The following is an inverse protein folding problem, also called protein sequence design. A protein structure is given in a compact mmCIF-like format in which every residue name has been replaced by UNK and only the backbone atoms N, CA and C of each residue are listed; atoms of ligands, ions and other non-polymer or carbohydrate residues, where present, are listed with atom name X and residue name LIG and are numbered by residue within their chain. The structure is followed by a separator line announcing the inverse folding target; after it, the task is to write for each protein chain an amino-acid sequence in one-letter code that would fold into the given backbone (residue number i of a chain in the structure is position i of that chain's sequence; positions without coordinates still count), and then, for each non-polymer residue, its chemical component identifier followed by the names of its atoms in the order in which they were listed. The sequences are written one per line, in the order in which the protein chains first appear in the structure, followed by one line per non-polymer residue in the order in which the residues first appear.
data_IF_650539105514
#
_entry.id   IF_650539105514
#
_cell.length_a   1.000
_cell.length_b   1.000
_cell.length_c   1.000
_cell.angle_alpha   90.00
_cell.angle_beta   90.00
_cell.angle_gamma   90.00
#
_symmetry.space_group_name_H-M   'P 1'
#
loop_
_entity.id
_entity.type
_entity.pdbx_description
1 polymer ?
#
# COMPACT_ATOMS: atom_id res chain seq x y z
N UNK A 1 14.04 0.75 -20.40
CA UNK A 1 13.89 1.69 -19.30
C UNK A 1 14.75 1.76 -18.41
N UNK A 2 15.37 2.42 -17.40
CA UNK A 2 15.64 4.01 -17.46
C UNK A 2 16.97 4.33 -16.83
N UNK A 3 17.33 5.40 -17.31
CA UNK A 3 18.64 6.03 -16.23
C UNK A 3 18.09 6.03 -14.59
N UNK A 4 18.99 5.95 -13.86
CA UNK A 4 18.34 6.22 -11.84
C UNK A 4 17.63 6.98 -11.91
N UNK A 5 17.91 8.38 -12.73
CA UNK A 5 17.03 9.45 -12.64
C UNK A 5 15.32 9.01 -12.59
N UNK A 6 14.96 8.04 -13.65
CA UNK A 6 13.68 8.04 -13.77
C UNK A 6 12.95 7.22 -13.22
N UNK A 7 13.99 6.35 -12.94
CA UNK A 7 13.30 5.20 -11.70
C UNK A 7 13.00 6.16 -10.67
N UNK A 8 14.33 6.69 -9.81
CA UNK A 8 13.96 7.79 -8.77
C UNK A 8 12.77 8.95 -8.66
N UNK A 9 12.64 9.14 -9.95
CA UNK A 9 11.69 10.46 -9.86
C UNK A 9 10.30 9.27 -9.71
N UNK A 10 10.30 8.38 -10.34
CA UNK A 10 9.02 7.59 -10.89
C UNK A 10 8.53 6.56 -8.83
N UNK A 11 9.72 6.05 -8.26
CA UNK A 11 9.30 6.00 -7.12
C UNK A 11 9.61 6.45 -5.82
N UNK A 12 9.59 7.81 -6.28
CA UNK A 12 9.68 8.71 -5.31
C UNK A 12 10.42 8.57 -3.70
N UNK A 13 11.51 8.63 -3.45
CA UNK A 13 11.91 7.68 -2.03
C UNK A 13 11.80 9.00 -1.20
N UNK A 14 11.15 8.88 -0.21
CA UNK A 14 11.28 9.97 0.93
C UNK A 14 11.99 9.72 2.08
N UNK A 15 12.55 8.52 2.08
CA UNK A 15 13.73 8.07 3.22
C UNK A 15 14.25 6.77 2.98
N UNK A 16 15.42 6.36 2.79
CA UNK A 16 16.39 5.44 2.81
C UNK A 16 17.64 5.40 3.42
N UNK A 17 17.56 4.14 4.08
CA UNK A 17 18.93 3.95 5.42
C UNK A 17 19.29 2.39 4.63
N UNK A 18 20.51 1.76 5.64
CA UNK A 18 21.00 0.72 5.14
C UNK A 18 19.76 -0.52 5.63
N UNK A 19 18.79 -0.23 6.30
CA UNK A 19 17.82 -1.43 6.99
C UNK A 19 16.47 -1.09 6.16
N UNK A 20 15.83 0.32 5.38
CA UNK A 20 14.40 0.61 5.09
C UNK A 20 15.29 1.14 4.03
N UNK A 21 13.63 1.39 3.21
CA UNK A 21 13.42 2.31 2.34
C UNK A 21 12.10 2.71 2.42
N UNK A 22 11.54 4.29 2.16
CA UNK A 22 10.34 4.18 2.32
C UNK A 22 10.10 5.32 0.75
N UNK A 23 8.86 5.22 0.41
CA UNK A 23 8.93 4.98 -1.23
C UNK A 23 7.51 5.63 -1.66
N UNK A 24 6.91 6.37 -2.39
CA UNK A 24 5.39 6.87 -2.75
C UNK A 24 5.18 6.07 -3.75
N UNK A 25 4.16 4.99 -3.43
CA UNK A 25 3.56 4.34 -4.57
C UNK A 25 2.42 5.12 -5.51
N UNK A 26 3.11 5.04 -6.91
CA UNK A 26 1.54 5.93 -7.49
C UNK A 26 0.56 4.75 -7.51
N UNK A 27 -0.66 5.16 -8.10
CA UNK A 27 -2.39 4.82 -8.33
C UNK A 27 -1.62 3.71 -9.41
N UNK A 28 -2.96 2.78 -9.73
CA UNK A 28 -2.94 2.19 -10.18
C UNK A 28 -1.95 0.97 -10.89
N UNK A 29 -0.83 1.00 -10.00
CA UNK A 29 0.13 0.12 -9.80
C UNK A 29 0.21 -0.87 -8.86
N UNK A 30 -0.05 -2.29 -9.23
CA UNK A 30 0.04 -2.84 -7.93
C UNK A 30 1.36 -3.46 -7.42
N UNK A 31 0.99 -3.61 -5.93
CA UNK A 31 2.20 -3.60 -4.86
C UNK A 31 2.90 -4.82 -5.32
N UNK A 32 2.70 -6.02 -5.56
CA UNK A 32 3.10 -7.04 -6.01
C UNK A 32 2.28 -7.72 -7.15
N UNK A 33 3.34 -8.75 -7.90
CA UNK A 33 2.87 -9.39 -8.55
C UNK A 33 1.65 -10.05 -8.57
N UNK A 34 0.96 -9.73 -9.96
CA UNK A 34 -0.41 -9.86 -9.69
C UNK A 34 -0.80 -11.23 -11.22
N UNK A 35 -1.72 -11.31 -11.53
CA UNK A 35 -2.56 -12.62 -12.90
C UNK A 35 -2.04 -11.36 -13.54
N UNK A 36 -2.26 -10.24 -13.27
CA UNK A 36 -2.05 -8.89 -14.71
C UNK A 36 -0.88 -8.69 -15.96
N UNK A 37 0.10 -9.41 -15.24
CA UNK A 37 1.26 -9.46 -15.71
C UNK A 37 2.17 -8.23 -15.85
N UNK A 38 1.62 -6.80 -15.19
CA UNK A 38 2.33 -5.75 -14.79
C UNK A 38 3.69 -5.61 -14.23
N UNK A 39 4.32 -4.77 -13.97
CA UNK A 39 5.43 -4.46 -13.17
C UNK A 39 4.91 -4.15 -11.92
N UNK A 40 5.40 -4.34 -10.69
CA UNK A 40 4.70 -4.28 -9.85
C UNK A 40 5.78 -3.24 -8.77
N UNK A 41 5.34 -2.78 -7.88
CA UNK A 41 6.13 -1.39 -7.56
C UNK A 41 7.11 -1.99 -6.32
N UNK A 42 7.12 -3.16 -6.04
CA UNK A 42 8.12 -3.90 -5.22
C UNK A 42 9.27 -4.19 -6.44
N UNK A 43 8.75 -4.48 -8.12
CA UNK A 43 10.23 -5.04 -8.83
C UNK A 43 10.91 -3.70 -9.09
N UNK A 44 10.34 -2.44 -9.19
CA UNK A 44 10.90 -1.14 -9.62
C UNK A 44 11.54 -0.61 -8.68
N UNK A 45 11.22 -0.77 -7.18
CA UNK A 45 11.92 -0.70 -5.83
C UNK A 45 13.37 -1.37 -5.93
N UNK A 46 13.21 -2.40 -6.20
CA UNK A 46 14.23 -3.68 -6.42
C UNK A 46 15.64 -3.21 -7.80
N UNK A 47 14.55 -2.41 -8.86
CA UNK A 47 15.51 -2.31 -9.87
C UNK A 47 16.45 -0.88 -9.61
N UNK A 48 15.44 0.04 -8.85
CA UNK A 48 16.43 0.97 -7.91
C UNK A 48 17.45 0.90 -7.34
N UNK A 49 17.03 -0.57 -6.52
CA UNK A 49 18.42 -0.56 -5.83
C UNK A 49 19.38 -0.89 -6.31
N UNK A 50 19.53 -1.63 -6.97
CA UNK A 50 20.06 -2.43 -8.26
C UNK A 50 20.85 -1.36 -9.29
N UNK A 51 20.52 -0.93 -9.57
CA UNK A 51 20.82 0.61 -10.05
C UNK A 51 21.32 1.75 -9.74
N UNK A 52 21.31 2.15 -8.24
CA UNK A 52 21.84 2.96 -7.22
C UNK A 52 22.90 2.70 -6.73
N UNK A 53 23.30 1.52 -6.02
CA UNK A 53 24.01 0.84 -5.50
C UNK A 53 24.69 -0.68 -6.58
N UNK A 54 25.27 -0.92 -7.89
CA UNK A 54 25.47 -1.34 -8.90
C UNK A 54 25.60 -2.42 -8.33
N UNK A 55 24.23 -2.93 -7.53
CA UNK A 55 24.64 -4.56 -7.52
C UNK A 55 24.27 -5.60 -8.57
N UNK A 56 25.31 -6.51 -8.19
CA UNK A 56 25.27 -7.79 -9.13
C UNK A 56 24.56 -9.06 -8.42
N UNK A 57 23.57 -9.16 -9.34
CA UNK A 57 22.61 -10.34 -8.82
C UNK A 57 20.54 -9.68 -8.25
N UNK A 58 20.62 -10.48 -7.38
CA UNK A 58 19.48 -10.41 -7.16
C UNK A 58 19.06 -9.54 -5.81
N UNK A 59 18.43 -8.38 -5.65
CA UNK A 59 18.27 -7.83 -5.03
C UNK A 59 17.56 -7.93 -3.56
N UNK A 60 18.22 -8.18 -2.02
CA UNK A 60 16.62 -8.47 -0.90
C UNK A 60 15.85 -7.18 -0.97
N UNK A 61 14.88 -7.58 -1.19
CA UNK A 61 13.33 -6.42 -0.70
C UNK A 61 12.66 -7.30 -0.16
N UNK A 62 12.29 -6.75 1.17
CA UNK A 62 11.39 -7.47 2.53
C UNK A 62 9.82 -6.54 2.09
N UNK A 63 8.90 -7.31 1.66
CA UNK A 63 7.60 -6.85 1.74
C UNK A 63 7.00 -7.03 2.95
N UNK A 64 6.29 -6.14 3.55
CA UNK A 64 5.86 -6.02 5.19
C UNK A 64 4.59 -5.54 4.98
N UNK A 65 4.16 -4.37 4.17
CA UNK A 65 2.43 -4.62 4.18
C UNK A 65 2.26 -4.04 2.75
N UNK A 66 1.17 -4.07 2.32
CA UNK A 66 0.66 -3.68 0.93
C UNK A 66 -0.65 -2.13 0.64
N UNK A 67 0.00 -1.76 -0.45
CA UNK A 67 -1.44 -1.26 -0.97
C UNK A 67 -2.29 -1.72 -1.62
N UNK A 68 -3.94 -1.32 -1.81
CA UNK A 68 -4.30 -1.87 -3.06
C UNK A 68 -4.01 -0.88 -4.19
N UNK A 69 -4.28 -1.65 -5.63
CA UNK A 69 -3.93 -1.27 -6.76
C UNK A 69 -4.18 0.34 -6.94
N UNK A 70 -5.21 0.69 -6.90
CA UNK A 70 -5.83 2.04 -7.10
C UNK A 70 -5.33 3.04 -6.22
N UNK A 71 -4.87 2.90 -5.00
CA UNK A 71 -4.62 3.25 -3.80
C UNK A 71 -3.03 3.65 -3.97
N UNK A 72 -2.83 4.89 -3.94
CA UNK A 72 -1.48 5.72 -3.73
C UNK A 72 -0.66 6.44 -2.61
N UNK A 73 0.22 6.05 -2.36
CA UNK A 73 0.54 6.55 -0.79
C UNK A 73 1.97 5.82 -0.02
N UNK A 74 2.43 6.46 1.02
CA UNK A 74 3.77 5.67 1.57
C UNK A 74 3.59 4.24 1.74
N UNK A 75 4.73 3.53 1.09
CA UNK A 75 5.13 2.39 1.38
C UNK A 75 6.24 2.31 1.85
N UNK A 76 6.63 1.18 3.25
CA UNK A 76 7.81 0.88 3.58
C UNK A 76 8.55 -0.26 3.52
N UNK A 77 9.47 -0.60 2.81
CA UNK A 77 10.27 -1.98 2.27
C UNK A 77 11.43 -2.03 3.54
N UNK A 78 11.97 -3.38 3.51
CA UNK A 78 12.95 -3.60 4.44
C UNK A 78 14.18 -4.24 3.32
N UNK A 79 15.05 -3.19 3.47
CA UNK A 79 16.23 -3.54 2.59
C UNK A 79 17.18 -4.81 3.29
N UNK A 80 16.58 -5.27 4.18
CA UNK A 80 17.58 -6.32 5.01
C UNK A 80 16.49 -7.49 5.87
N UNK A 81 16.36 -8.60 5.73
CA UNK A 81 16.14 -9.61 6.89
C UNK A 81 15.65 -9.29 8.21
N UNK A 82 16.61 -8.77 8.95
CA UNK A 82 16.50 -8.01 10.48
C UNK A 82 15.76 -7.39 10.57
N UNK A 83 15.48 -6.46 9.49
CA UNK A 83 14.44 -5.37 9.38
C UNK A 83 13.14 -5.74 9.00
N UNK A 84 13.07 -6.47 8.07
CA UNK A 84 11.93 -7.37 7.67
C UNK A 84 11.03 -7.75 9.32
N UNK A 85 12.17 -8.52 9.74
CA UNK A 85 11.43 -9.45 10.83
C UNK A 85 10.80 -8.45 12.12
N UNK A 86 11.33 -7.32 12.32
CA UNK A 86 11.23 -6.00 13.30
C UNK A 86 10.18 -5.43 12.87
N UNK A 87 9.63 -4.94 11.16
CA UNK A 87 8.90 -4.69 10.92
C UNK A 87 7.54 -5.38 10.88
N UNK A 88 7.57 -6.62 10.81
CA UNK A 88 6.58 -7.14 10.57
C UNK A 88 5.80 -7.63 12.13
N UNK A 89 6.77 -7.67 13.12
CA UNK A 89 6.75 -7.44 14.72
C UNK A 89 5.83 -6.35 14.79
N UNK A 90 6.50 -5.24 14.51
CA UNK A 90 5.68 -3.74 15.02
C UNK A 90 4.27 -3.85 14.14
N UNK A 91 4.24 -4.29 13.17
CA UNK A 91 2.84 -4.44 12.35
C UNK A 91 1.81 -5.48 13.13
N UNK A 92 2.33 -6.44 13.72
CA UNK A 92 1.68 -7.73 14.51
C UNK A 92 1.36 -6.95 15.50
N UNK A 93 2.28 -6.44 16.54
CA UNK A 93 1.74 -5.95 17.82
C UNK A 93 1.14 -4.40 17.38
N UNK A 94 0.56 -3.96 16.23
CA UNK A 94 -0.25 -2.85 16.06
C UNK A 94 0.69 -1.60 16.54
N UNK A 95 2.26 -1.53 16.60
CA UNK A 95 2.66 -0.29 16.41
C UNK A 95 2.96 0.14 15.58
N UNK A 96 1.89 -0.03 14.58
CA UNK A 96 2.29 0.54 13.01
C UNK A 96 1.44 1.29 12.62
N UNK A 97 1.04 2.27 12.84
CA UNK A 97 0.28 3.48 12.73
C UNK A 97 -0.06 4.02 11.56
N UNK A 98 -0.82 4.00 10.17
CA UNK A 98 -1.73 4.16 9.27
C UNK A 98 -2.50 5.20 8.72
N UNK A 99 -2.66 6.24 7.97
CA UNK A 99 -3.31 7.37 7.92
C UNK A 99 -3.75 7.59 6.62
N UNK A 100 -4.85 7.42 6.24
CA UNK A 100 -5.33 7.52 4.74
C UNK A 100 -6.06 8.64 4.53
N UNK A 101 -6.27 9.18 3.68
CA UNK A 101 -7.11 10.63 3.31
C UNK A 101 -8.31 9.83 1.85
N UNK A 102 -8.88 9.99 2.16
CA UNK A 102 -9.86 9.35 0.95
C UNK A 102 -11.10 10.36 0.99
N UNK A 103 -11.75 9.89 -0.37
CA UNK A 103 -12.97 11.28 -0.63
C UNK A 103 -14.37 10.11 -0.68
N UNK A 104 -15.19 10.75 0.22
CA UNK A 104 -16.38 9.94 0.46
C UNK A 104 -17.73 10.45 -0.20
N UNK A 105 -18.76 9.71 -0.51
CA UNK A 105 -19.78 10.19 -1.10
C UNK A 105 -21.31 10.18 0.07
N UNK A 106 -21.32 11.55 0.32
CA UNK A 106 -22.50 11.36 1.22
C UNK A 106 -22.58 12.36 2.22
N UNK A 107 -23.22 12.92 3.47
CA UNK A 107 -23.07 14.03 4.24
C UNK A 107 -22.41 13.22 5.42
N UNK A 108 -21.79 13.80 6.22
CA UNK A 108 -21.31 13.25 7.72
C UNK A 108 -21.81 13.67 8.72
N UNK A 109 -22.42 13.56 9.81
CA UNK A 109 -23.08 13.73 11.00
C UNK A 109 -22.64 14.45 11.92
N UNK A 110 -21.66 13.89 11.59
CA UNK A 110 -20.44 13.83 12.55
C UNK A 110 -19.10 14.28 11.81
N UNK A 111 -18.35 15.30 12.70
CA UNK A 111 -16.34 15.44 12.05
C UNK A 111 -15.61 14.15 12.24
N UNK A 112 -15.80 13.38 13.56
CA UNK A 112 -15.20 12.41 13.70
C UNK A 112 -16.24 11.31 14.13
N UNK A 113 -15.69 9.76 13.76
CA UNK A 113 -16.35 8.57 14.23
C UNK A 113 -15.43 7.36 14.32
N UNK A 114 -15.69 6.21 14.64
CA UNK A 114 -15.21 4.70 14.91
C UNK A 114 -16.07 4.23 14.41
N UNK A 115 -15.84 3.65 12.75
CA UNK A 115 -16.34 2.39 12.37
C UNK A 115 -15.38 0.99 12.49
N UNK A 116 -16.28 0.27 13.49
CA UNK A 116 -16.23 -1.19 13.97
C UNK A 116 -16.85 -1.70 12.69
N UNK A 117 -16.09 -2.63 11.82
CA UNK A 117 -17.10 -3.89 11.35
C UNK A 117 -16.33 -5.54 10.44
N UNK A 118 -17.18 -6.26 10.58
CA UNK A 118 -16.50 -7.56 10.38
C UNK A 118 -16.13 -7.68 8.81
N UNK A 119 -14.82 -7.70 8.14
CA UNK A 119 -14.86 -8.20 6.89
C UNK A 119 -15.16 -9.62 5.97
N UNK A 120 -16.04 -9.89 5.28
CA UNK A 120 -16.67 -11.07 5.03
C UNK A 120 -15.71 -11.31 3.59
N UNK A 121 -15.13 -12.62 3.34
CA UNK A 121 -14.69 -12.41 1.82
C UNK A 121 -15.75 -13.06 0.93
N UNK A 122 -16.36 -12.86 0.40
CA UNK A 122 -17.39 -13.20 -0.75
C UNK A 122 -16.95 -14.06 -1.94
N UNK A 123 -17.03 -15.45 -2.16
CA UNK A 123 -16.96 -16.03 -3.21
C UNK A 123 -18.42 -15.30 -4.37
N UNK A 124 -17.74 -14.67 -5.32
CA UNK A 124 -19.13 -13.88 -6.31
C UNK A 124 -19.52 -14.82 -7.33
N UNK A 125 -20.92 -14.69 -7.29
CA UNK A 125 -21.67 -14.98 -8.19
C UNK A 125 -21.97 -13.39 -8.80
N UNK A 126 -22.00 -12.84 -9.84
CA UNK A 126 -22.12 -11.39 -10.50
C UNK A 126 -23.09 -10.85 -9.89
N UNK A 127 -24.42 -11.43 -9.56
CA UNK A 127 -25.99 -10.59 -9.36
C UNK A 127 -25.48 -9.32 -7.95
N UNK A 128 -24.40 -9.60 -7.20
CA UNK A 128 -24.17 -8.30 -6.00
C UNK A 128 -23.55 -7.41 -5.88
N UNK A 129 -23.13 -6.59 -7.42
CA UNK A 129 -22.73 -5.96 -7.39
C UNK A 129 -23.62 -4.51 -6.96
N UNK A 130 -25.01 -4.67 -8.07
CA UNK A 130 -26.11 -3.57 -7.51
C UNK A 130 -26.61 -3.21 -6.02
N UNK A 131 -26.35 -4.25 -5.22
CA UNK A 131 -26.50 -4.29 -3.86
C UNK A 131 -25.23 -4.06 -3.14
N UNK A 132 -24.16 -3.99 -3.29
CA UNK A 132 -22.90 -3.56 -2.60
C UNK A 132 -23.40 -2.15 -2.73
N UNK A 133 -23.12 -1.71 -3.91
CA UNK A 133 -22.67 -0.34 -4.10
C UNK A 133 -23.83 0.56 -3.20
N UNK A 134 -25.03 0.37 -2.94
CA UNK A 134 -26.18 0.65 -2.44
C UNK A 134 -26.10 0.69 -0.91
N UNK A 135 -25.62 -0.38 0.01
CA UNK A 135 -24.66 -0.97 1.04
C UNK A 135 -23.90 -0.06 1.65
N UNK A 136 -22.26 0.19 0.53
CA UNK A 136 -21.62 1.34 0.58
C UNK A 136 -22.09 2.69 0.39
N UNK A 137 -22.85 3.06 -0.29
CA UNK A 137 -23.78 4.01 -0.37
C UNK A 137 -24.12 4.38 1.03
N UNK A 138 -25.09 3.54 1.64
CA UNK A 138 -25.93 3.94 2.85
C UNK A 138 -25.06 4.45 3.91
N UNK A 139 -23.67 3.21 4.28
CA UNK A 139 -22.78 3.29 4.82
C UNK A 139 -22.37 4.86 5.16
N UNK A 140 -21.37 5.40 3.81
CA UNK A 140 -20.89 6.55 3.28
C UNK A 140 -21.77 7.98 4.40
N UNK A 141 -22.62 7.70 4.87
CA UNK A 141 -23.60 8.78 5.43
C UNK A 141 -22.75 9.12 7.12
N UNK A 142 -21.72 7.86 7.48
CA UNK A 142 -21.22 8.24 8.49
C UNK A 142 -19.65 7.81 7.98
N UNK A 143 -18.90 8.73 7.47
CA UNK A 143 -17.55 8.60 8.40
C UNK A 143 -16.20 9.70 8.02
N UNK A 144 -15.69 10.58 8.63
CA UNK A 144 -14.31 11.14 8.35
C UNK A 144 -13.37 9.50 8.73
N UNK A 145 -12.78 9.13 8.14
CA UNK A 145 -11.82 7.78 8.04
C UNK A 145 -10.50 8.44 8.82
N UNK A 146 -10.30 7.44 10.08
CA UNK A 146 -8.71 7.47 10.52
C UNK A 146 -8.76 5.98 10.50
N UNK A 147 -8.23 5.05 9.87
CA UNK A 147 -8.33 3.35 9.88
C UNK A 147 -6.53 3.40 10.96
N UNK A 148 -6.95 3.90 11.81
CA UNK A 148 -6.03 2.76 12.88
C UNK A 148 -5.90 1.45 12.63
N UNK A 149 -4.61 0.69 13.04
CA UNK A 149 -4.76 -0.90 12.75
C UNK A 149 -3.99 -0.88 14.40
#
# INVERSE_FOLDING_TARGET
MNNLEQITNFINPLYEDNHIIVAVKPPNIPTQADNTGDTSFFENIKDYIKLKYNKQGNVFLGLVHRLDRPVSGVMVFAKTSKAASRLSEAIRNRNFQKTYYCVVKGILLEKENTLENYLIKKQTNLETLQWLFLKILRMLKKLFFIIKY
#
